data_IF_496255597684
#
_entry.id   IF_496255597684
#
_cell.length_a   1.000
_cell.length_b   1.000
_cell.length_c   1.000
_cell.angle_alpha   90.00
_cell.angle_beta   90.00
_cell.angle_gamma   90.00
#
_symmetry.space_group_name_H-M   'P 1'
#
loop_
_entity.id
_entity.type
_entity.pdbx_description
1 polymer ?
#
# COMPACT_ATOMS: atom_id res chain seq x y z
N UNK A 1 39.83 -25.99 5.53
CA UNK A 1 39.03 -25.68 7.00
C UNK A 1 38.69 -24.55 7.00
N UNK A 2 40.14 -23.77 8.00
CA UNK A 2 39.98 -22.54 8.47
C UNK A 2 39.10 -21.23 7.98
N UNK A 3 39.62 -21.03 6.18
CA UNK A 3 39.17 -19.70 5.91
C UNK A 3 37.56 -20.09 6.07
N UNK A 4 36.84 -20.83 5.49
CA UNK A 4 35.00 -21.28 5.17
C UNK A 4 34.83 -21.13 6.99
N UNK A 5 35.51 -21.60 7.71
CA UNK A 5 34.90 -21.95 9.21
C UNK A 5 35.02 -19.95 9.42
N UNK A 6 36.01 -19.40 9.42
CA UNK A 6 36.09 -17.74 9.72
C UNK A 6 35.14 -16.88 8.76
N UNK A 7 35.02 -17.00 7.74
CA UNK A 7 33.93 -16.59 7.24
C UNK A 7 32.71 -16.70 7.73
N UNK A 8 32.21 -17.86 7.81
CA UNK A 8 30.55 -18.22 8.99
C UNK A 8 30.72 -17.60 9.92
N UNK A 9 31.86 -17.29 11.04
CA UNK A 9 31.91 -16.97 12.45
C UNK A 9 31.42 -15.19 11.90
N UNK A 10 31.81 -14.79 10.53
CA UNK A 10 31.69 -12.76 10.62
C UNK A 10 30.36 -13.10 10.13
N UNK A 11 29.99 -14.09 9.16
CA UNK A 11 28.35 -13.83 8.52
C UNK A 11 27.39 -14.11 9.83
N UNK A 12 27.76 -14.96 10.78
CA UNK A 12 27.05 -14.96 12.05
C UNK A 12 26.93 -13.81 13.09
N UNK A 13 27.98 -13.61 13.27
CA UNK A 13 28.56 -11.72 14.15
C UNK A 13 27.43 -10.92 13.23
N UNK A 14 28.04 -10.57 12.20
CA UNK A 14 26.97 -9.30 11.18
C UNK A 14 25.67 -9.85 11.60
N UNK A 15 24.97 -11.21 11.66
CA UNK A 15 23.68 -11.55 11.43
C UNK A 15 23.06 -10.65 12.69
N UNK A 16 23.64 -11.21 13.70
CA UNK A 16 23.71 -10.61 15.21
C UNK A 16 23.41 -9.50 15.43
N UNK A 17 24.47 -8.64 14.89
CA UNK A 17 24.68 -7.51 14.71
C UNK A 17 23.52 -6.77 14.09
N UNK A 18 23.07 -6.88 13.25
CA UNK A 18 21.74 -6.30 12.65
C UNK A 18 20.69 -6.91 13.53
N UNK A 19 20.54 -8.39 13.88
CA UNK A 19 19.02 -8.47 14.53
C UNK A 19 19.33 -7.72 16.09
N UNK A 20 20.38 -7.22 16.79
CA UNK A 20 19.99 -6.35 18.03
C UNK A 20 19.64 -4.88 17.61
N UNK A 21 19.88 -4.28 16.55
CA UNK A 21 19.39 -3.27 15.90
C UNK A 21 18.12 -2.90 15.89
N UNK A 22 17.66 -4.58 14.96
CA UNK A 22 16.15 -4.83 14.80
C UNK A 22 15.19 -4.66 16.07
N UNK A 23 15.48 -5.57 17.28
CA UNK A 23 15.01 -5.10 18.72
C UNK A 23 14.62 -3.47 18.69
N UNK A 24 14.89 -2.43 18.48
CA UNK A 24 14.75 -1.09 18.85
C UNK A 24 13.47 -1.01 17.73
N UNK A 25 12.35 -1.16 18.78
CA UNK A 25 10.95 -0.49 18.80
C UNK A 25 11.00 0.30 18.35
N UNK A 26 10.56 0.56 17.06
CA UNK A 26 10.18 1.85 15.96
C UNK A 26 8.75 2.38 17.02
N UNK A 27 9.12 3.58 18.32
CA UNK A 27 8.30 4.03 18.71
C UNK A 27 8.19 5.24 17.85
N UNK A 28 6.55 5.76 17.83
CA UNK A 28 5.97 6.78 16.99
C UNK A 28 6.92 7.87 17.67
N UNK A 29 7.50 8.88 16.61
CA UNK A 29 8.13 10.21 16.68
C UNK A 29 7.47 11.52 16.06
N UNK A 30 6.79 11.46 15.87
CA UNK A 30 5.95 12.64 15.33
C UNK A 30 4.50 12.89 15.91
N UNK A 31 3.95 13.85 16.01
CA UNK A 31 2.74 14.47 16.70
C UNK A 31 2.05 13.73 15.98
N UNK A 32 0.76 14.16 16.66
CA UNK A 32 -0.61 13.79 16.35
C UNK A 32 -1.33 15.20 15.35
N UNK A 33 -1.94 15.25 14.29
CA UNK A 33 -2.59 16.24 14.03
C UNK A 33 -3.97 15.93 13.06
N UNK A 34 -4.99 17.13 13.52
CA UNK A 34 -6.21 16.99 12.46
C UNK A 34 -6.15 16.42 11.32
N UNK A 35 -6.87 15.90 10.69
CA UNK A 35 -7.05 15.41 8.99
C UNK A 35 -7.12 16.76 8.25
N UNK A 36 -6.12 16.88 7.46
CA UNK A 36 -5.42 18.29 6.40
C UNK A 36 -5.34 17.36 5.35
N UNK A 37 -5.05 16.75 4.75
CA UNK A 37 -3.82 16.33 3.56
C UNK A 37 -5.32 14.95 2.86
N UNK A 38 -5.34 15.96 1.45
CA UNK A 38 -5.89 14.68 0.76
C UNK A 38 -5.39 13.83 -0.11
N UNK A 39 -5.76 12.42 0.06
CA UNK A 39 -5.47 11.28 -0.11
C UNK A 39 -6.07 11.08 -2.14
N UNK A 40 -5.11 10.49 -2.72
CA UNK A 40 -5.33 9.53 -4.13
C UNK A 40 -5.35 8.28 -3.56
N UNK A 41 -5.78 7.38 -3.40
CA UNK A 41 -5.48 5.93 -3.33
C UNK A 41 -6.07 5.03 -4.56
N UNK A 42 -4.36 4.36 -5.06
CA UNK A 42 -5.05 3.34 -6.18
C UNK A 42 -4.40 1.63 -6.23
N UNK A 43 -5.18 1.25 -6.19
CA UNK A 43 -5.45 -0.16 -6.27
C UNK A 43 -5.07 -1.33 -7.10
N UNK A 44 -4.04 -1.03 -7.33
CA UNK A 44 -4.34 -2.48 -9.11
C UNK A 44 -4.75 -3.81 -8.44
N UNK A 45 -5.63 -3.95 -9.29
CA UNK A 45 -6.12 -5.33 -9.36
C UNK A 45 -6.55 -6.19 -10.67
N UNK A 46 -6.04 -7.43 -10.86
CA UNK A 46 -5.88 -8.83 -11.90
C UNK A 46 -6.53 -9.70 -11.16
N UNK A 47 -7.82 -10.18 -11.98
CA UNK A 47 -8.55 -11.38 -11.17
C UNK A 47 -8.75 -11.30 -9.74
N UNK A 48 -9.22 -10.30 -8.93
CA UNK A 48 -9.08 -10.23 -8.01
C UNK A 48 -10.75 -10.30 -7.42
N UNK A 49 -11.32 -11.22 -7.77
CA UNK A 49 -12.99 -11.18 -7.61
C UNK A 49 -12.99 -12.32 -6.00
N UNK A 50 -12.02 -12.43 -5.38
CA UNK A 50 -12.37 -13.15 -4.28
C UNK A 50 -12.16 -12.16 -3.06
N UNK A 51 -11.09 -10.89 -3.19
CA UNK A 51 -11.39 -9.73 -2.01
C UNK A 51 -11.13 -8.55 -2.16
N UNK A 52 -11.62 -8.38 -3.61
CA UNK A 52 -11.39 -7.16 -3.88
C UNK A 52 -12.76 -6.17 -2.98
N UNK A 53 -14.06 -7.24 -2.42
CA UNK A 53 -14.92 -6.74 -1.76
C UNK A 53 -14.13 -5.93 -0.16
N UNK A 54 -13.03 -6.77 0.13
CA UNK A 54 -12.74 -6.71 1.60
C UNK A 54 -12.26 -5.68 1.54
N UNK A 55 -11.11 -5.09 0.95
CA UNK A 55 -10.34 -4.18 0.63
C UNK A 55 -11.36 -2.50 0.35
N UNK A 56 -11.87 -2.47 -0.52
CA UNK A 56 -13.12 -1.77 -1.14
C UNK A 56 -14.31 -1.16 0.16
N UNK A 57 -14.51 -2.05 1.03
CA UNK A 57 -15.25 -2.20 2.52
C UNK A 57 -14.40 -1.42 3.56
N UNK A 58 -12.96 -1.65 3.79
CA UNK A 58 -12.19 -1.55 4.33
C UNK A 58 -11.74 0.20 4.22
N UNK A 59 -11.87 0.73 2.89
CA UNK A 59 -11.72 1.94 2.43
C UNK A 59 -12.53 2.65 2.75
N UNK A 60 -13.60 2.08 2.72
CA UNK A 60 -15.19 3.09 2.94
C UNK A 60 -15.24 3.09 4.45
N UNK A 61 -14.79 2.54 5.15
CA UNK A 61 -14.51 2.41 6.71
C UNK A 61 -13.14 3.10 7.38
N UNK A 62 -12.77 3.88 6.63
CA UNK A 62 -11.63 4.43 7.05
C UNK A 62 -12.11 5.38 8.42
N UNK A 63 -10.87 5.63 9.78
CA UNK A 63 -11.34 6.59 10.17
C UNK A 63 -10.99 8.25 9.94
N UNK A 64 -10.98 8.40 8.62
CA UNK A 64 -10.40 9.46 8.34
C UNK A 64 -11.69 10.57 7.51
N UNK A 65 -12.00 11.59 7.29
CA UNK A 65 -13.07 12.30 6.66
C UNK A 65 -12.90 11.86 5.05
N UNK A 66 -14.62 11.41 5.33
CA UNK A 66 -14.75 10.76 3.40
C UNK A 66 -14.22 11.79 2.03
N UNK A 67 -14.45 13.17 2.83
CA UNK A 67 -14.09 14.24 1.37
C UNK A 67 -12.53 14.52 1.27
N UNK A 68 -11.90 13.65 2.16
CA UNK A 68 -10.21 14.21 2.24
C UNK A 68 -9.99 12.96 1.57
N UNK A 69 -10.43 12.09 1.04
CA UNK A 69 -9.90 10.95 0.21
C UNK A 69 -10.84 10.43 -1.22
N UNK A 70 -10.15 10.08 -2.17
CA UNK A 70 -10.91 9.37 -3.50
C UNK A 70 -10.43 8.04 -3.77
N UNK A 71 -10.86 6.51 -3.49
CA UNK A 71 -10.03 5.66 -3.98
C UNK A 71 -10.82 4.87 -5.34
N UNK A 72 -9.65 4.29 -6.29
CA UNK A 72 -10.06 3.87 -7.12
C UNK A 72 -9.16 2.57 -7.45
N UNK A 73 -10.22 1.33 -8.11
CA UNK A 73 -9.95 0.20 -8.27
C UNK A 73 -9.08 0.43 -9.41
N UNK A 74 -8.24 0.08 -9.70
CA UNK A 74 -7.42 -0.32 -11.28
C UNK A 74 -7.65 -1.40 -11.96
N UNK A 75 -8.69 -1.92 -12.03
CA UNK A 75 -8.52 -3.37 -13.03
C UNK A 75 -7.86 -3.42 -14.20
N UNK A 76 -6.56 -4.44 -14.13
CA UNK A 76 -5.55 -4.44 -15.56
C UNK A 76 -6.02 -5.89 -16.15
N UNK A 77 -6.68 -6.27 -17.17
CA UNK A 77 -6.74 -7.31 -17.87
C UNK A 77 -7.63 -8.65 -17.31
N UNK A 78 -8.67 -8.35 -16.59
CA UNK A 78 -9.62 -8.91 -15.50
C UNK A 78 -10.36 -9.46 -16.16
N UNK A 79 -10.54 -10.61 -16.09
CA UNK A 79 -11.26 -11.44 -17.12
C UNK A 79 -12.43 -12.56 -16.14
N UNK A 80 -12.35 -12.04 -15.02
CA UNK A 80 -13.50 -12.46 -13.82
C UNK A 80 -14.24 -11.57 -12.93
N UNK A 81 -14.76 -11.70 -12.26
CA UNK A 81 -16.03 -10.69 -11.68
C UNK A 81 -15.44 -9.32 -10.97
N UNK A 82 -13.54 -9.18 -11.33
CA UNK A 82 -13.60 -8.16 -10.45
C UNK A 82 -14.23 -6.65 -10.66
N UNK A 83 -14.22 -6.74 -12.02
CA UNK A 83 -14.81 -5.46 -12.45
C UNK A 83 -16.28 -5.20 -11.77
N UNK A 84 -17.09 -5.79 -11.94
CA UNK A 84 -18.38 -6.01 -11.31
C UNK A 84 -18.93 -5.94 -9.97
N UNK A 85 -18.00 -7.15 -9.44
CA UNK A 85 -18.28 -6.62 -7.55
C UNK A 85 -17.49 -5.17 -7.20
N UNK A 86 -16.42 -4.79 -7.49
CA UNK A 86 -15.96 -3.47 -7.26
C UNK A 86 -17.31 -2.27 -8.25
N UNK A 87 -17.62 -2.45 -8.63
CA UNK A 87 -18.78 -1.33 -9.49
C UNK A 87 -19.67 -1.67 -8.85
N UNK A 88 -20.72 -2.64 -8.13
CA UNK A 88 -21.41 -3.21 -7.44
C UNK A 88 -21.20 -2.42 -6.09
N UNK A 89 -20.14 -2.30 -5.30
CA UNK A 89 -20.21 -1.78 -4.16
C UNK A 89 -19.94 -0.26 -4.42
N UNK A 90 -19.87 0.31 -5.60
CA UNK A 90 -19.86 1.79 -5.54
C UNK A 90 -18.39 2.21 -5.62
N UNK A 91 -17.26 1.62 -5.98
CA UNK A 91 -15.80 1.82 -5.97
C UNK A 91 -15.77 2.53 -7.31
N UNK A 92 -14.73 3.93 -7.45
CA UNK A 92 -14.41 4.27 -8.83
C UNK A 92 -13.66 2.99 -9.76
N UNK A 93 -13.92 2.63 -10.46
CA UNK A 93 -13.11 1.80 -11.57
C UNK A 93 -12.42 2.44 -12.87
N UNK A 94 -11.10 2.05 -12.70
CA UNK A 94 -10.50 2.46 -13.94
C UNK A 94 -9.96 1.08 -15.04
N UNK A 95 -10.38 0.61 -15.43
CA UNK A 95 -10.18 -0.30 -16.64
C UNK A 95 -9.01 -0.14 -17.56
N UNK A 96 -8.31 -0.88 -17.15
CA UNK A 96 -6.90 -1.38 -18.24
C UNK A 96 -7.30 -2.55 -19.23
N UNK A 97 -6.57 -2.16 -20.32
CA UNK A 97 -6.41 -3.79 -21.26
C UNK A 97 -4.90 -3.31 -22.23
N UNK A 98 -4.78 -4.43 -22.86
CA UNK A 98 -3.22 -4.25 -23.08
C UNK A 98 -3.92 -3.91 -24.95
N UNK A 99 -3.32 -3.28 -25.32
CA UNK A 99 -3.08 -2.97 -26.93
C UNK A 99 -2.97 -4.06 -27.71
N UNK A 100 -1.88 -4.69 -27.46
CA UNK A 100 -1.20 -5.73 -27.68
C UNK A 100 -0.77 -6.93 -27.05
N UNK A 101 -0.35 -7.61 -27.83
CA UNK A 101 0.06 -9.45 -26.80
C UNK A 101 1.32 -8.90 -26.53
N UNK A 102 2.40 -7.99 -26.85
CA UNK A 102 3.73 -7.81 -26.82
C UNK A 102 3.65 -6.67 -25.45
N UNK A 103 2.54 -5.66 -25.51
CA UNK A 103 2.25 -4.48 -24.50
C UNK A 103 3.18 -5.50 -23.33
N UNK A 104 3.91 -4.27 -22.99
CA UNK A 104 4.18 -4.12 -21.27
C UNK A 104 2.79 -4.12 -20.52
N UNK A 105 3.13 -4.91 -19.33
CA UNK A 105 2.34 -5.52 -18.34
C UNK A 105 3.19 -4.97 -17.03
N UNK A 106 2.12 -5.01 -16.04
CA UNK A 106 2.53 -4.87 -14.65
C UNK A 106 2.29 -4.10 -14.20
N UNK A 107 1.86 -3.93 -12.42
CA UNK A 107 1.73 -2.58 -11.69
C UNK A 107 2.25 -1.60 -11.91
N UNK A 108 3.39 -1.06 -12.08
CA UNK A 108 3.88 0.33 -12.63
C UNK A 108 3.12 0.77 -13.82
N UNK A 109 3.17 0.03 -14.84
CA UNK A 109 2.66 0.09 -16.09
C UNK A 109 1.13 0.79 -15.58
N UNK A 110 0.40 -0.05 -15.07
CA UNK A 110 -1.27 0.04 -14.59
C UNK A 110 -1.28 1.32 -13.62
N UNK A 111 -0.09 1.42 -13.12
CA UNK A 111 0.10 2.73 -12.35
C UNK A 111 0.33 4.30 -12.93
N UNK A 112 1.05 3.95 -13.57
CA UNK A 112 1.61 5.02 -14.73
C UNK A 112 -0.29 5.60 -15.65
N UNK A 113 -0.71 4.45 -15.64
CA UNK A 113 -1.87 4.79 -17.41
C UNK A 113 -3.10 5.53 -15.98
N UNK A 114 -3.00 5.18 -15.09
CA UNK A 114 -4.19 5.61 -14.01
C UNK A 114 -3.83 6.72 -13.91
N UNK A 115 -2.74 7.56 -13.61
CA UNK A 115 -1.81 8.86 -13.31
C UNK A 115 -2.37 9.29 -13.92
N UNK A 116 -2.12 9.09 -15.75
CA UNK A 116 -2.33 9.72 -17.07
C UNK A 116 -3.93 9.76 -17.08
N UNK A 117 -4.90 8.85 -16.48
CA UNK A 117 -6.39 9.05 -16.64
C UNK A 117 -6.81 10.11 -15.84
N UNK A 118 -6.33 10.25 -14.72
CA UNK A 118 -6.47 11.25 -13.85
C UNK A 118 -5.38 12.55 -13.76
N UNK A 119 -6.01 13.14 -15.02
CA UNK A 119 -4.97 14.11 -15.63
C UNK A 119 -5.42 15.29 -14.14
N UNK A 120 -4.19 16.49 -13.77
CA UNK A 120 -4.41 17.43 -12.79
C UNK A 120 -4.57 16.92 -11.20
N UNK A 121 -4.53 15.26 -10.63
CA UNK A 121 -4.63 14.79 -9.77
C UNK A 121 -3.19 15.79 -8.58
N UNK A 122 -2.65 15.88 -9.45
CA UNK A 122 -1.72 17.33 -8.39
C UNK A 122 -2.19 18.29 -7.93
N UNK A 123 -3.37 18.43 -8.38
CA UNK A 123 -3.97 19.78 -7.95
C UNK A 123 -5.17 19.93 -6.70
N UNK A 124 -5.20 18.29 -6.79
CA UNK A 124 -6.20 17.83 -5.76
C UNK A 124 -5.88 17.49 -4.42
N UNK A 125 -4.89 16.53 -4.44
CA UNK A 125 -4.37 15.93 -3.87
C UNK A 125 -3.07 16.17 -3.39
N UNK A 126 -2.52 15.71 -1.91
CA UNK A 126 -1.47 16.45 -1.50
C UNK A 126 -0.86 14.77 -1.67
N UNK A 127 -1.19 13.68 -1.36
CA UNK A 127 -0.69 12.30 -1.06
C UNK A 127 -1.51 11.12 -2.36
N UNK A 128 -0.49 10.16 -2.57
CA UNK A 128 -0.50 9.53 -3.59
C UNK A 128 -0.19 7.87 -2.76
N UNK A 129 -1.27 7.13 -2.41
CA UNK A 129 -0.91 5.99 -2.05
C UNK A 129 -1.40 4.87 -3.08
N UNK A 130 -0.82 3.78 -2.75
CA UNK A 130 -0.83 2.53 -3.14
C UNK A 130 -1.32 1.69 -2.22
N UNK A 131 -2.63 0.55 -2.55
CA UNK A 131 -2.25 -0.50 -1.76
C UNK A 131 -2.88 -2.15 -2.82
N UNK A 132 -1.85 -2.71 -2.16
CA UNK A 132 -2.79 -4.66 -3.46
C UNK A 132 -3.96 -4.92 -2.82
N UNK A 133 -4.65 -5.33 -3.76
CA UNK A 133 -6.38 -5.79 -3.65
C UNK A 133 -6.13 -7.04 -2.20
N UNK A 134 -5.21 -7.38 -2.10
CA UNK A 134 -5.38 -8.79 -0.69
C UNK A 134 -5.08 -8.11 0.78
N UNK A 135 -4.75 -6.34 0.38
CA UNK A 135 -4.30 -5.95 1.86
C UNK A 135 -5.51 -5.29 2.86
N UNK A 136 -5.06 -6.09 4.07
CA UNK A 136 -6.10 -5.02 4.95
C UNK A 136 -5.74 -3.71 5.73
N UNK A 137 -6.58 -3.05 5.55
CA UNK A 137 -5.85 -1.59 6.05
C UNK A 137 -6.25 -1.21 7.53
N UNK A 138 -5.38 -0.68 8.08
CA UNK A 138 -5.72 -0.20 9.45
C UNK A 138 -6.69 0.86 9.37
N UNK A 139 -7.98 1.02 10.39
CA UNK A 139 -8.83 2.30 9.86
C UNK A 139 -8.27 3.70 10.57
N UNK A 140 -7.30 3.45 10.95
CA UNK A 140 -6.33 4.52 11.36
C UNK A 140 -5.31 5.36 10.72
N UNK A 141 -4.88 4.23 9.76
CA UNK A 141 -3.77 4.64 8.51
C UNK A 141 -3.55 5.99 7.79
N UNK A 142 -4.48 6.43 7.50
CA UNK A 142 -4.75 7.96 6.32
C UNK A 142 -4.60 9.22 8.07
N UNK A 143 -5.37 8.84 8.94
CA UNK A 143 -4.65 9.72 10.47
C UNK A 143 -3.25 9.54 10.82
N UNK A 144 -2.77 8.52 10.63
CA UNK A 144 -1.18 8.46 11.08
C UNK A 144 -0.33 8.78 9.86
N UNK A 145 -0.56 8.63 8.53
CA UNK A 145 -0.01 9.01 7.76
C UNK A 145 -0.26 10.62 7.60
N UNK A 146 -1.63 11.08 7.48
CA UNK A 146 -1.57 12.48 7.98
C UNK A 146 -0.51 13.78 8.55
N UNK A 147 -0.89 12.35 10.03
CA UNK A 147 0.18 13.56 11.19
C UNK A 147 1.54 13.06 11.03
N UNK A 148 2.00 12.05 10.41
CA UNK A 148 3.49 11.93 10.03
C UNK A 148 4.29 13.28 8.74
N UNK A 149 3.27 13.00 8.13
CA UNK A 149 3.72 14.19 6.84
C UNK A 149 3.94 15.41 7.40
N UNK A 150 2.98 15.99 7.82
CA UNK A 150 2.95 17.03 8.84
C UNK A 150 3.75 17.38 9.60
N UNK A 151 4.25 16.50 10.78
CA UNK A 151 5.30 16.78 11.65
C UNK A 151 6.76 16.30 10.65
N UNK A 152 6.69 16.06 9.40
CA UNK A 152 7.84 15.97 8.61
C UNK A 152 8.08 17.83 8.22
N UNK A 153 7.20 18.70 8.00
CA UNK A 153 6.98 19.95 7.64
C UNK A 153 6.80 19.75 5.90
N UNK A 154 6.28 18.73 5.39
CA UNK A 154 6.20 18.42 3.80
C UNK A 154 7.62 17.86 3.21
N UNK A 155 8.70 17.76 4.55
CA UNK A 155 9.92 17.55 3.72
C UNK A 155 9.96 15.74 3.66
N UNK A 156 8.98 15.09 3.79
CA UNK A 156 8.93 13.94 3.36
C UNK A 156 8.72 13.38 2.24
N UNK A 157 9.52 12.46 0.68
CA UNK A 157 9.01 12.88 -0.31
C UNK A 157 8.08 11.09 -0.61
N UNK A 158 8.50 10.42 0.24
CA UNK A 158 7.86 8.90 0.32
C UNK A 158 7.70 8.55 1.84
N UNK A 159 6.22 7.92 2.70
CA UNK A 159 6.19 7.32 3.71
C UNK A 159 6.21 5.77 3.23
N UNK A 160 6.66 5.08 4.20
CA UNK A 160 6.50 3.59 3.68
C UNK A 160 5.93 3.03 5.00
N UNK A 161 4.39 2.71 5.23
CA UNK A 161 3.88 2.38 6.16
C UNK A 161 4.10 1.00 7.04
N UNK A 162 4.37 0.60 8.00
CA UNK A 162 4.78 -1.19 8.36
C UNK A 162 3.35 -1.99 7.84
N UNK A 163 4.09 -3.56 7.01
CA UNK A 163 3.48 -4.17 6.55
C UNK A 163 3.31 -5.15 7.72
N UNK A 164 2.13 -5.49 8.67
CA UNK A 164 2.25 -7.24 9.17
C UNK A 164 1.86 -8.53 8.82
N UNK A 165 1.77 -9.26 9.22
CA UNK A 165 0.96 -10.27 9.28
C UNK A 165 -0.65 -10.70 9.03
N UNK A 166 -1.33 -10.77 7.68
CA UNK A 166 -2.89 -10.55 8.11
C UNK A 166 -3.24 -12.13 8.85
N UNK A 167 -2.72 -13.16 8.85
CA UNK A 167 -2.87 -14.37 9.47
C UNK A 167 -2.03 -14.61 10.80
N UNK A 168 -2.30 -13.95 11.66
CA UNK A 168 -1.50 -14.33 12.69
C UNK A 168 -1.82 -16.00 13.77
N UNK A 169 -3.01 -16.13 12.93
CA UNK A 169 -2.95 -17.81 13.81
C UNK A 169 -2.45 -19.29 12.91
N UNK A 170 -1.21 -19.57 13.49
CA UNK A 170 -0.42 -20.45 12.98
C UNK A 170 1.57 -20.27 13.41
N UNK A 171 1.68 -21.34 13.55
CA UNK A 171 3.33 -21.32 13.91
C UNK A 171 4.13 -20.53 13.01
N UNK A 172 4.19 -20.40 11.61
CA UNK A 172 4.42 -19.72 10.84
C UNK A 172 4.47 -18.18 10.58
N UNK A 173 3.32 -17.56 11.43
CA UNK A 173 2.83 -16.22 11.40
C UNK A 173 3.87 -15.98 12.68
N UNK A 174 4.30 -16.74 13.80
CA UNK A 174 4.87 -15.84 14.81
C UNK A 174 6.43 -15.38 14.69
N UNK A 175 6.71 -15.53 13.64
CA UNK A 175 8.14 -15.73 13.33
C UNK A 175 8.33 -14.10 11.68
#
# INVERSE_FOLDING_TARGET
>A
MGVMSAWLVVMLLYQLCISFFGFKRNTKNYQDHDPQMRFLVLVPAHNEEAVIADIIDNLEHMEYPRELYDFYILADNCTDRTVEVARRMGANVLESHKESPDAPTGKPIVLQKALNALDGYQDHYDLVMFFDADNLIDPNMFLEVNSQYLSAEGKADIIQCYLGCKNRKGMVAMF
#
